data_IF_868677733153
#
_entry.id   IF_868677733153
#
_cell.length_a   1.000
_cell.length_b   1.000
_cell.length_c   1.000
_cell.angle_alpha   90.00
_cell.angle_beta   90.00
_cell.angle_gamma   90.00
#
_symmetry.space_group_name_H-M   'P 1'
#
loop_
_entity.id
_entity.type
_entity.pdbx_description
1 polymer ?
#
# COMPACT_ATOMS: atom_id res chain seq x y z
N UNK A 1 -1.70 -37.73 -21.40
CA UNK A 1 -0.54 -37.16 -20.63
C UNK A 1 -0.10 -35.80 -20.93
N UNK A 2 -0.06 -34.54 -20.39
CA UNK A 2 -0.47 -33.88 -19.09
C UNK A 2 -1.21 -33.02 -19.46
N UNK A 3 -2.20 -32.29 -19.52
CA UNK A 3 -3.30 -31.14 -19.22
C UNK A 3 -3.58 -31.48 -17.92
N UNK A 4 -3.27 -31.46 -17.38
CA UNK A 4 -3.02 -30.69 -15.86
C UNK A 4 -3.42 -29.30 -16.04
N UNK A 5 -4.16 -28.82 -15.97
CA UNK A 5 -4.38 -27.44 -15.90
C UNK A 5 -4.20 -27.14 -14.71
N UNK A 6 -2.57 -26.69 -14.79
CA UNK A 6 -1.94 -25.66 -13.34
C UNK A 6 -3.05 -24.47 -13.48
N UNK A 7 -4.29 -24.67 -12.47
CA UNK A 7 -4.68 -23.66 -11.90
C UNK A 7 -3.76 -23.83 -11.31
N UNK A 8 -2.54 -22.63 -11.52
CA UNK A 8 -1.94 -21.70 -11.07
C UNK A 8 -3.09 -20.73 -9.33
N UNK A 9 -3.19 -21.47 -8.70
CA UNK A 9 -3.73 -20.90 -7.58
C UNK A 9 -4.00 -19.23 -7.89
N UNK A 10 -4.50 -18.72 -8.30
CA UNK A 10 -4.30 -16.87 -8.78
C UNK A 10 -4.19 -16.40 -7.85
N UNK A 11 -3.68 -15.64 -6.99
CA UNK A 11 -3.33 -15.16 -5.71
C UNK A 11 -4.41 -13.84 -5.86
N UNK A 12 -5.21 -13.71 -4.45
CA UNK A 12 -5.82 -13.01 -4.28
C UNK A 12 -5.46 -11.79 -3.66
N UNK A 13 -6.16 -10.51 -2.92
CA UNK A 13 -6.02 -10.08 -2.09
C UNK A 13 -6.53 -10.31 -0.76
N UNK A 14 -6.13 -10.81 0.43
CA UNK A 14 -6.74 -11.87 1.52
C UNK A 14 -7.04 -10.01 3.05
N UNK A 15 -6.16 -9.54 3.06
CA UNK A 15 -6.43 -8.30 3.57
C UNK A 15 -5.99 -6.75 2.50
N UNK A 16 -7.21 -6.34 2.43
CA UNK A 16 -6.98 -5.16 1.56
C UNK A 16 -6.22 -3.92 2.71
N UNK A 17 -5.97 -2.50 1.73
CA UNK A 17 -5.95 -1.57 2.51
C UNK A 17 -7.48 -1.14 3.53
N UNK A 18 -6.67 -0.40 4.37
CA UNK A 18 -7.42 0.30 5.38
C UNK A 18 -7.34 1.91 5.48
N UNK A 19 -8.35 2.62 5.27
CA UNK A 19 -8.13 4.07 5.84
C UNK A 19 -7.35 4.69 6.73
N UNK A 20 -6.73 5.34 6.60
CA UNK A 20 -5.79 6.05 8.06
C UNK A 20 -6.16 7.43 8.11
N UNK A 21 -6.28 7.99 9.32
CA UNK A 21 -6.15 9.44 9.72
C UNK A 21 -4.56 9.48 11.07
N UNK A 22 -4.19 10.74 10.30
CA UNK A 22 -2.62 11.07 11.25
C UNK A 22 -2.52 12.10 11.24
N UNK A 23 -1.91 12.61 11.86
CA UNK A 23 -1.02 14.25 12.33
C UNK A 23 -0.64 14.80 11.03
N UNK A 24 -0.28 15.90 11.34
CA UNK A 24 0.91 16.87 10.20
C UNK A 24 2.50 16.36 11.35
N UNK A 25 3.55 15.68 10.53
CA UNK A 25 4.50 15.06 11.07
C UNK A 25 4.70 13.79 11.46
N UNK A 26 3.54 12.71 11.37
CA UNK A 26 3.47 11.38 11.79
C UNK A 26 4.04 10.27 10.39
N UNK A 27 4.00 9.22 11.02
CA UNK A 27 4.15 8.38 9.64
C UNK A 27 2.67 7.58 9.43
N UNK A 28 2.08 7.42 8.15
CA UNK A 28 1.18 6.86 7.80
C UNK A 28 1.44 5.19 7.16
N UNK A 29 1.33 4.25 7.96
CA UNK A 29 1.53 3.13 7.82
C UNK A 29 0.36 2.18 6.67
N UNK A 30 0.31 1.56 5.71
CA UNK A 30 -0.31 1.07 4.94
C UNK A 30 0.39 -0.70 4.75
N UNK A 31 -1.15 -1.31 4.75
CA UNK A 31 -0.57 -2.90 4.67
C UNK A 31 -2.03 -3.67 4.21
N UNK A 32 -0.85 -4.17 2.95
CA UNK A 32 -1.67 -5.42 1.91
C UNK A 32 -1.37 -6.81 1.83
N UNK A 33 -1.82 -7.41 2.38
CA UNK A 33 -2.01 -9.40 2.38
C UNK A 33 -2.51 -10.07 1.30
N UNK A 34 -1.49 -10.49 0.36
CA UNK A 34 -1.70 -12.14 -0.64
C UNK A 34 -1.82 -12.89 -0.19
N UNK A 35 -2.73 -13.58 -0.92
CA UNK A 35 -3.08 -15.35 -0.31
C UNK A 35 -1.58 -15.51 -0.46
N UNK A 36 -1.20 -15.81 -2.04
CA UNK A 36 0.58 -16.76 -2.07
C UNK A 36 1.87 -15.75 -2.11
N UNK A 37 3.24 -15.94 -2.23
CA UNK A 37 4.17 -15.02 -2.54
C UNK A 37 3.82 -15.69 -3.86
N UNK A 38 4.77 -14.62 -4.87
CA UNK A 38 5.24 -15.08 -6.15
C UNK A 38 4.29 -14.02 -7.15
N UNK A 39 3.57 -12.64 -6.81
CA UNK A 39 3.34 -12.22 -7.22
C UNK A 39 3.71 -10.76 -7.96
N UNK A 40 4.37 -10.57 -9.05
CA UNK A 40 5.46 -9.93 -9.77
C UNK A 40 4.59 -8.18 -9.44
N UNK A 41 5.37 -7.24 -9.85
CA UNK A 41 5.45 -6.11 -10.24
C UNK A 41 4.86 -5.18 -9.19
N UNK A 42 4.97 -5.34 -7.69
CA UNK A 42 4.15 -4.50 -7.19
C UNK A 42 4.56 -3.13 -7.13
N UNK A 43 3.56 -2.52 -6.89
CA UNK A 43 3.42 -0.90 -6.83
C UNK A 43 2.57 -0.25 -6.27
N UNK A 44 2.93 1.02 -6.10
CA UNK A 44 2.40 1.79 -5.13
C UNK A 44 2.50 2.76 -5.66
N UNK A 45 0.73 4.20 -5.37
CA UNK A 45 0.48 5.22 -6.11
C UNK A 45 0.17 6.07 -4.93
N UNK A 46 0.13 7.28 -4.53
CA UNK A 46 -1.28 8.13 -3.95
C UNK A 46 -0.99 9.07 -4.92
N UNK A 47 -2.76 9.34 -5.27
CA UNK A 47 -3.72 10.07 -5.91
C UNK A 47 -2.68 9.58 -7.70
N UNK A 48 -2.73 8.25 -7.83
CA UNK A 48 -2.16 8.29 -9.52
C UNK A 48 -0.48 8.91 -9.51
N UNK A 49 0.00 9.18 -8.57
CA UNK A 49 1.34 9.39 -8.72
C UNK A 49 1.95 8.11 -7.93
N UNK A 50 3.36 7.78 -9.09
CA UNK A 50 3.50 6.39 -8.36
C UNK A 50 5.07 6.53 -7.01
N UNK A 51 4.38 5.62 -6.36
CA UNK A 51 5.66 6.18 -5.27
C UNK A 51 7.01 4.79 -5.32
N UNK A 52 8.07 4.95 -4.97
CA UNK A 52 9.02 4.25 -4.42
C UNK A 52 9.97 4.83 -3.32
N UNK A 53 10.63 3.60 -2.76
CA UNK A 53 11.48 4.11 -1.92
C UNK A 53 12.58 5.20 -2.05
N UNK A 54 12.16 6.37 -0.78
CA UNK A 54 13.17 7.16 -0.88
C UNK A 54 13.20 7.68 0.69
N UNK A 55 13.61 8.47 1.18
CA UNK A 55 13.84 9.12 2.75
C UNK A 55 13.23 9.62 3.38
N UNK A 56 11.54 9.59 2.51
CA UNK A 56 10.42 10.02 3.34
C UNK A 56 9.10 8.58 2.97
N UNK A 57 9.85 7.72 1.94
CA UNK A 57 9.05 6.47 1.58
C UNK A 57 9.87 5.18 1.44
N UNK A 58 9.12 4.37 2.94
CA UNK A 58 9.43 3.16 2.45
C UNK A 58 8.56 2.06 2.01
N UNK A 59 8.98 1.30 1.42
CA UNK A 59 7.94 0.41 0.60
C UNK A 59 8.79 -0.95 1.10
N UNK A 60 8.09 -2.31 2.05
CA UNK A 60 8.87 -3.57 2.30
C UNK A 60 7.98 -4.38 2.22
N UNK A 61 8.76 -5.98 1.91
CA UNK A 61 7.98 -6.90 1.70
C UNK A 61 8.27 -7.88 2.36
N UNK A 62 7.44 -8.82 3.13
CA UNK A 62 7.48 -9.91 4.07
C UNK A 62 7.08 -10.95 3.67
N UNK A 63 7.69 -11.87 3.31
CA UNK A 63 7.91 -13.50 2.96
C UNK A 63 6.83 -13.72 1.95
N UNK A 64 7.29 -12.55 0.91
CA UNK A 64 6.13 -12.28 -0.39
C UNK A 64 4.75 -12.82 -0.51
N UNK A 65 4.45 -11.82 0.94
CA UNK A 65 2.49 -11.79 0.91
C UNK A 65 2.60 -11.01 1.92
N UNK A 66 3.28 -9.73 2.83
CA UNK A 66 3.01 -8.79 3.33
C UNK A 66 3.42 -7.60 2.59
N UNK A 67 2.72 -6.88 2.05
CA UNK A 67 3.34 -5.50 1.47
C UNK A 67 2.80 -4.50 2.16
N UNK A 68 4.00 -3.89 2.34
CA UNK A 68 3.70 -2.71 3.36
C UNK A 68 4.59 -1.10 2.85
N UNK A 69 3.81 0.07 2.96
CA UNK A 69 4.51 1.48 2.48
C UNK A 69 3.99 1.85 3.79
N UNK A 70 5.21 2.98 4.23
CA UNK A 70 5.20 3.55 5.00
C UNK A 70 5.70 5.07 4.37
N UNK A 71 4.61 6.12 4.52
CA UNK A 71 4.93 7.60 4.55
C UNK A 71 5.18 8.29 5.57
N UNK A 72 6.56 8.87 5.60
CA UNK A 72 6.91 9.43 7.22
C UNK A 72 7.12 11.16 6.91
N UNK A 73 6.93 11.56 7.75
CA UNK A 73 6.58 13.05 7.93
C UNK A 73 5.28 13.80 7.65
N UNK A 74 4.96 13.06 7.21
CA UNK A 74 3.64 13.36 6.32
C UNK A 74 2.81 14.96 6.29
N UNK A 75 2.66 15.37 5.52
CA UNK A 75 2.19 16.92 5.33
C UNK A 75 0.68 16.99 4.97
N UNK A 76 0.11 17.79 5.30
CA UNK A 76 -1.70 18.31 4.78
C UNK A 76 -2.06 17.83 3.55
N UNK A 77 -0.71 18.13 2.28
CA UNK A 77 -0.94 18.19 0.57
C UNK A 77 -0.57 16.20 0.84
N UNK A 78 -0.18 15.54 1.08
CA UNK A 78 -0.01 13.87 0.97
C UNK A 78 -1.87 13.37 1.58
N UNK A 79 -2.64 13.76 1.97
CA UNK A 79 -3.74 13.55 1.93
C UNK A 79 -4.49 13.12 0.36
N UNK A 80 -4.44 11.69 0.50
CA UNK A 80 -5.34 11.02 -0.95
C UNK A 80 -5.95 9.93 -0.79
N UNK A 81 -5.72 9.30 -2.03
CA UNK A 81 -5.94 8.10 -1.98
C UNK A 81 -4.57 7.17 -2.18
N UNK A 82 -4.55 6.21 -1.49
CA UNK A 82 -3.44 5.17 -1.22
C UNK A 82 -3.75 3.79 -2.53
N UNK A 83 -3.03 3.41 -3.34
CA UNK A 83 -3.38 2.42 -3.99
C UNK A 83 -2.24 1.13 -4.37
N UNK A 84 -2.51 0.37 -4.07
CA UNK A 84 -1.73 -0.90 -4.19
C UNK A 84 -2.04 -1.46 -5.16
N UNK A 85 -1.26 -2.16 -6.15
CA UNK A 85 -0.97 -2.65 -6.93
C UNK A 85 -0.34 -4.10 -7.13
N UNK A 86 -1.04 -5.49 -7.13
CA UNK A 86 -0.33 -6.79 -7.70
C UNK A 86 -0.79 -7.10 -8.50
N UNK A 87 -0.20 -7.32 -9.92
CA UNK A 87 -0.55 -7.67 -11.70
C UNK A 87 -1.75 -6.92 -11.83
N UNK A 88 -3.08 -7.84 -11.83
CA UNK A 88 -4.30 -7.72 -11.70
C UNK A 88 -4.82 -6.70 -10.59
N UNK A 89 -4.69 -7.41 -9.02
CA UNK A 89 -4.98 -7.34 -8.16
C UNK A 89 -5.04 -5.68 -7.32
N UNK A 90 -5.82 -4.79 -7.14
CA UNK A 90 -5.97 -3.32 -6.48
C UNK A 90 -6.22 -3.36 -5.57
N UNK A 91 -6.12 -2.71 -4.20
CA UNK A 91 -6.81 -2.30 -2.99
C UNK A 91 -6.73 -0.91 -2.86
N UNK A 92 -7.58 0.17 -2.79
CA UNK A 92 -7.18 1.28 -2.47
C UNK A 92 -7.67 1.83 -0.97
N UNK A 93 -7.40 2.58 -0.70
CA UNK A 93 -7.65 3.91 1.21
C UNK A 93 -6.85 5.30 1.37
N UNK A 94 -8.28 5.45 1.66
CA UNK A 94 -7.99 6.80 1.77
C UNK A 94 -6.66 7.14 2.87
N UNK A 95 -5.60 8.00 2.59
CA UNK A 95 -4.45 8.67 4.05
C UNK A 95 -5.22 10.48 4.24
N UNK A 96 -5.96 10.62 5.11
CA UNK A 96 -6.37 12.08 5.89
C UNK A 96 -5.23 12.38 6.79
N UNK A 97 -4.48 13.84 5.94
CA UNK A 97 -3.24 13.91 7.22
C UNK A 97 -3.91 15.39 7.66
N UNK A 98 -4.44 14.88 8.78
CA UNK A 98 -5.07 16.46 10.03
C UNK A 98 -4.00 17.41 10.06
N UNK A 99 -3.92 18.86 9.63
CA UNK A 99 -3.68 20.09 10.29
C UNK A 99 -3.50 19.74 11.82
N UNK A 100 -1.96 20.07 12.74
CA UNK A 100 -2.07 20.29 13.72
C UNK A 100 -2.86 21.95 14.17
N UNK A 101 -4.12 21.96 14.75
CA UNK A 101 -4.10 23.39 14.91
C UNK A 101 -3.80 23.11 15.91
N UNK A 102 -1.98 24.48 16.37
CA UNK A 102 -1.74 24.90 17.12
C UNK A 102 -2.70 26.23 17.32
N UNK A 103 -3.61 26.02 18.31
CA UNK A 103 -3.76 27.19 19.00
C UNK A 103 -5.43 27.23 19.62
N UNK A 104 -5.11 26.61 21.07
CA UNK A 104 -5.68 27.75 21.96
C UNK A 104 -4.86 28.06 23.30
#
# INVERSE_FOLDING_TARGET
>A
LLLLCCAEEAAAIVCGLKNRDVFVGESATFSCQLSHPGVRNVQWWLDGSPLHNNSVTEISQQDGMIHTLTLNDVACHDSGTVTFRAGSLISSAKLLVKGIWLLE
#
